data_IF_358107151443
#
_entry.id   IF_358107151443
#
_cell.length_a   1.000
_cell.length_b   1.000
_cell.length_c   1.000
_cell.angle_alpha   90.00
_cell.angle_beta   90.00
_cell.angle_gamma   90.00
#
_symmetry.space_group_name_H-M   'P 1'
#
loop_
_entity.id
_entity.type
_entity.pdbx_description
1 polymer ?
#
# COMPACT_ATOMS: atom_id res chain seq x y z
N UNK A 1 24.49 14.71 47.23
CA UNK A 1 24.08 14.13 45.75
C UNK A 1 23.00 14.62 45.31
N UNK A 2 23.29 15.27 44.07
CA UNK A 2 22.31 15.97 43.01
C UNK A 2 21.31 14.96 42.98
N UNK A 3 19.78 16.14 42.85
CA UNK A 3 18.57 14.91 42.79
C UNK A 3 18.75 14.92 41.37
N UNK A 4 18.59 14.16 40.71
CA UNK A 4 18.33 13.76 39.20
C UNK A 4 17.33 14.78 38.40
N UNK A 5 17.51 14.88 37.69
CA UNK A 5 16.44 16.36 37.00
C UNK A 5 15.16 15.12 36.41
N UNK A 6 14.06 16.06 37.41
CA UNK A 6 12.82 15.03 36.87
C UNK A 6 12.56 15.49 34.73
N UNK A 7 12.40 14.30 34.56
CA UNK A 7 12.04 14.60 32.98
C UNK A 7 10.54 14.60 32.87
N UNK A 8 10.26 15.83 32.31
CA UNK A 8 8.25 16.05 31.99
C UNK A 8 8.38 15.39 30.66
N UNK A 9 6.99 14.35 30.62
CA UNK A 9 6.72 14.20 29.32
C UNK A 9 5.09 14.58 29.05
N UNK A 10 4.97 15.47 28.05
CA UNK A 10 3.90 15.79 27.82
C UNK A 10 2.87 14.56 27.20
N UNK A 11 1.24 14.48 27.19
CA UNK A 11 1.22 14.00 26.42
C UNK A 11 1.31 14.52 24.56
N UNK A 12 1.14 13.00 23.53
CA UNK A 12 1.26 13.90 22.37
C UNK A 12 -0.20 14.47 21.65
N UNK A 13 0.09 15.52 21.38
CA UNK A 13 -1.66 16.72 20.47
C UNK A 13 -1.88 15.26 19.01
N UNK A 14 -3.01 14.63 19.44
CA UNK A 14 -3.37 13.57 18.36
C UNK A 14 -4.82 13.36 17.97
N UNK A 15 -4.83 13.77 16.36
CA UNK A 15 -5.60 13.86 15.40
C UNK A 15 -5.95 13.33 14.22
N UNK A 16 -7.14 12.85 13.70
CA UNK A 16 -7.11 12.01 12.76
C UNK A 16 -7.96 12.77 11.28
N UNK A 17 -7.75 12.86 10.72
CA UNK A 17 -7.98 13.55 9.01
C UNK A 17 -8.78 12.14 7.80
N UNK A 18 -9.70 12.56 7.39
CA UNK A 18 -10.33 11.48 6.53
C UNK A 18 -9.81 12.28 5.08
N UNK A 19 -9.69 11.62 4.15
CA UNK A 19 -9.71 11.82 3.06
C UNK A 19 -9.60 11.06 1.62
N UNK A 20 -9.49 11.01 0.31
CA UNK A 20 -9.75 10.29 -0.70
C UNK A 20 -8.60 10.41 -1.30
N UNK A 21 -8.16 9.40 -2.18
CA UNK A 21 -7.29 9.23 -2.58
C UNK A 21 -7.84 8.23 -4.07
N UNK A 22 -7.43 8.83 -5.75
CA UNK A 22 -7.34 8.43 -6.60
C UNK A 22 -6.62 8.02 -7.16
N UNK A 23 -6.57 6.62 -7.57
CA UNK A 23 -5.31 6.38 -8.89
C UNK A 23 -5.70 6.90 -9.71
N UNK A 24 -4.55 7.56 -10.37
CA UNK A 24 -3.94 8.01 -11.88
C UNK A 24 -3.35 6.89 -12.65
N UNK A 25 -2.97 6.26 -12.28
CA UNK A 25 -2.56 4.23 -13.17
C UNK A 25 -2.82 3.59 -12.46
N UNK A 26 -3.51 2.41 -13.15
CA UNK A 26 -3.59 1.01 -13.05
C UNK A 26 -2.48 0.37 -11.36
N UNK A 27 -3.41 0.24 -10.41
CA UNK A 27 -2.35 -0.77 -9.54
C UNK A 27 -2.46 -2.08 -9.64
N UNK A 28 -1.20 -2.90 -9.49
CA UNK A 28 -1.51 -4.14 -9.39
C UNK A 28 -0.88 -4.54 -7.89
N UNK A 29 -1.62 -5.86 -7.90
CA UNK A 29 -1.28 -6.59 -5.98
C UNK A 29 -0.76 -7.96 -6.69
N UNK A 30 -0.01 -8.15 -5.75
CA UNK A 30 0.47 -9.11 -5.39
C UNK A 30 0.80 -9.57 -4.16
N UNK A 31 -0.37 -10.30 -3.43
CA UNK A 31 -0.11 -10.65 -2.28
C UNK A 31 0.47 -12.01 -2.19
N UNK A 32 1.10 -12.35 -0.80
CA UNK A 32 1.39 -13.35 -0.98
C UNK A 32 0.91 -14.45 -0.39
N UNK A 33 1.13 -15.64 -1.23
CA UNK A 33 0.21 -17.05 -1.52
C UNK A 33 0.31 -17.45 -0.08
N UNK A 34 -0.92 -18.23 0.08
CA UNK A 34 -0.87 -19.34 1.43
C UNK A 34 -0.08 -20.65 0.78
N UNK A 35 -0.15 -20.87 -0.32
CA UNK A 35 1.34 -21.76 -1.02
C UNK A 35 2.41 -21.49 -0.46
N UNK A 36 2.67 -20.84 -1.01
CA UNK A 36 4.15 -19.78 -1.10
C UNK A 36 4.29 -19.82 0.79
N UNK A 37 4.06 -19.49 1.19
CA UNK A 37 4.07 -19.10 2.63
C UNK A 37 4.07 -20.73 3.55
N UNK A 38 3.59 -22.13 3.27
CA UNK A 38 3.52 -23.12 3.56
C UNK A 38 4.80 -23.86 2.93
N UNK A 39 5.02 -23.35 1.46
CA UNK A 39 6.15 -24.24 1.00
C UNK A 39 7.49 -23.12 1.80
N UNK A 40 7.46 -22.18 2.22
CA UNK A 40 8.82 -21.41 3.12
C UNK A 40 8.92 -22.60 4.01
N UNK A 41 7.61 -22.20 5.03
CA UNK A 41 7.68 -23.02 6.18
C UNK A 41 8.34 -24.35 6.35
N UNK A 42 7.74 -25.09 5.05
CA UNK A 42 7.99 -26.59 5.13
C UNK A 42 9.53 -26.46 4.76
N UNK A 43 10.24 -25.97 3.74
CA UNK A 43 11.47 -25.19 4.08
C UNK A 43 12.31 -24.69 5.21
N UNK A 44 12.48 -24.39 6.24
CA UNK A 44 12.52 -23.75 7.34
C UNK A 44 12.50 -25.50 8.30
N UNK A 45 11.03 -26.09 8.47
CA UNK A 45 11.01 -26.98 9.24
C UNK A 45 12.18 -27.86 8.72
N UNK A 46 12.96 -27.97 7.70
CA UNK A 46 13.41 -29.03 6.74
C UNK A 46 12.82 -30.46 6.88
N UNK A 47 11.72 -30.11 6.16
CA UNK A 47 10.84 -31.11 5.73
C UNK A 47 11.02 -31.41 4.14
N UNK A 48 11.15 -32.61 3.97
CA UNK A 48 11.51 -32.91 2.43
C UNK A 48 10.85 -32.35 1.57
N UNK A 49 11.64 -31.68 0.56
CA UNK A 49 10.93 -31.15 -0.52
C UNK A 49 10.00 -31.79 -1.73
N UNK A 50 9.04 -31.61 -2.13
CA UNK A 50 8.06 -31.94 -2.48
C UNK A 50 8.57 -31.35 -4.08
N UNK A 51 8.15 -31.83 -4.96
CA UNK A 51 8.24 -31.34 -6.38
C UNK A 51 7.19 -30.28 -6.59
N UNK A 52 7.71 -29.17 -7.39
CA UNK A 52 6.47 -27.92 -8.04
C UNK A 52 5.87 -28.38 -8.00
N UNK A 53 4.34 -28.18 -7.77
CA UNK A 53 2.72 -28.02 -8.13
C UNK A 53 2.84 -27.13 -9.55
N UNK A 54 1.89 -28.05 -10.54
CA UNK A 54 1.31 -27.33 -11.69
C UNK A 54 1.47 -26.13 -11.41
N UNK A 55 1.56 -24.46 -12.12
CA UNK A 55 0.93 -23.59 -11.99
C UNK A 55 -0.80 -23.62 -12.13
N UNK A 56 -1.45 -22.93 -11.81
CA UNK A 56 -3.03 -22.77 -11.89
C UNK A 56 -3.22 -20.68 -11.99
N UNK A 57 -2.50 -20.58 -13.12
CA UNK A 57 -3.18 -18.86 -13.51
C UNK A 57 -4.38 -18.50 -12.85
N UNK A 58 -5.43 -19.10 -12.75
CA UNK A 58 -6.68 -18.51 -11.91
C UNK A 58 -6.63 -18.12 -10.90
N UNK A 59 -6.16 -19.56 -9.98
CA UNK A 59 -6.05 -19.65 -8.90
C UNK A 59 -4.69 -18.33 -8.33
N UNK A 60 -3.63 -18.73 -9.13
CA UNK A 60 -2.77 -17.41 -8.55
C UNK A 60 -3.01 -15.98 -8.76
N UNK A 61 -3.85 -15.83 -9.80
CA UNK A 61 -4.98 -14.68 -9.77
C UNK A 61 -5.17 -14.05 -8.47
N UNK A 62 -6.03 -15.07 -8.24
CA UNK A 62 -7.21 -14.92 -7.25
C UNK A 62 -6.83 -14.77 -5.97
N UNK A 63 -5.46 -15.14 -5.45
CA UNK A 63 -4.26 -15.71 -4.77
C UNK A 63 -3.54 -14.54 -4.15
N UNK A 64 -3.47 -13.53 -5.65
CA UNK A 64 -2.71 -12.18 -6.02
C UNK A 64 -3.10 -11.27 -5.06
N UNK A 65 -4.71 -11.55 -5.01
CA UNK A 65 -5.82 -10.47 -4.52
C UNK A 65 -5.74 -10.50 -3.28
N UNK A 66 -6.03 -8.95 -2.54
CA UNK A 66 -6.17 -9.04 -1.14
C UNK A 66 -7.86 -8.57 -0.91
N UNK A 67 -8.49 -10.12 -0.59
CA UNK A 67 -10.08 -9.99 -0.26
C UNK A 67 -10.27 -9.57 1.33
N UNK A 68 -11.06 -8.90 1.27
CA UNK A 68 -11.84 -8.10 2.99
C UNK A 68 -12.67 -9.28 3.22
N UNK A 69 -12.61 -9.11 4.36
CA UNK A 69 -13.64 -10.03 5.50
C UNK A 69 -14.81 -10.79 5.26
N UNK A 70 -15.54 -9.64 4.41
CA UNK A 70 -16.54 -9.98 4.03
C UNK A 70 -16.54 -10.02 2.45
N UNK A 71 -15.89 -10.20 2.22
CA UNK A 71 -15.83 -10.24 0.78
C UNK A 71 -15.78 -11.61 -0.25
N UNK A 72 -16.13 -11.89 -1.26
CA UNK A 72 -15.93 -13.02 -2.00
C UNK A 72 -15.80 -12.92 -3.65
N UNK A 73 -14.39 -13.94 -3.94
CA UNK A 73 -14.02 -13.93 -5.39
C UNK A 73 -15.35 -14.11 -6.04
N UNK A 74 -15.82 -13.74 -7.54
CA UNK A 74 -14.69 -12.45 -8.02
C UNK A 74 -15.30 -11.43 -7.44
N UNK A 75 -16.27 -10.95 -6.53
CA UNK A 75 -16.90 -9.84 -6.77
C UNK A 75 -16.30 -8.82 -5.82
N UNK A 76 -15.17 -9.15 -4.47
CA UNK A 76 -14.97 -8.77 -3.65
C UNK A 76 -15.88 -8.25 -2.57
N UNK A 77 -15.89 -7.20 -1.80
CA UNK A 77 -14.76 -6.40 -2.25
C UNK A 77 -13.55 -6.37 -1.76
N UNK A 78 -12.88 -6.01 -2.55
CA UNK A 78 -11.10 -6.08 -2.02
C UNK A 78 -10.74 -4.76 -1.17
N UNK A 79 -9.43 -5.09 -0.61
CA UNK A 79 -8.54 -4.06 -0.20
C UNK A 79 -7.16 -3.76 -0.68
N UNK A 80 -6.23 -2.91 0.01
CA UNK A 80 -4.96 -2.80 -0.15
C UNK A 80 -4.50 -2.80 1.37
N UNK A 81 -2.96 -3.30 1.64
CA UNK A 81 -2.65 -3.01 3.08
C UNK A 81 -2.32 -1.84 3.47
N UNK A 82 -2.95 -1.26 4.26
CA UNK A 82 -3.09 -0.23 5.02
C UNK A 82 -1.43 0.56 5.14
N UNK A 83 -0.68 -0.18 5.91
CA UNK A 83 0.70 -0.29 5.36
C UNK A 83 1.06 0.22 4.20
N UNK A 84 1.00 -0.31 3.20
CA UNK A 84 1.24 0.13 1.59
C UNK A 84 1.29 2.21 1.84
N UNK A 85 0.13 2.19 2.49
CA UNK A 85 0.19 3.65 1.68
C UNK A 85 0.92 4.30 2.94
N UNK A 86 1.04 4.04 4.10
CA UNK A 86 2.35 4.73 4.70
C UNK A 86 3.18 4.53 4.65
N UNK A 87 3.41 3.68 4.06
CA UNK A 87 5.03 3.45 3.66
C UNK A 87 5.26 4.48 1.94
N UNK A 88 4.35 4.57 1.39
CA UNK A 88 4.58 5.24 0.10
C UNK A 88 5.08 6.71 0.42
N UNK A 89 4.10 7.47 1.80
CA UNK A 89 4.17 8.92 2.17
C UNK A 89 5.75 8.67 3.35
N UNK A 90 5.67 7.85 3.86
CA UNK A 90 7.41 7.72 4.49
C UNK A 90 8.15 8.17 3.74
N UNK A 91 8.32 7.18 2.44
CA UNK A 91 9.46 7.10 1.30
C UNK A 91 9.42 9.19 0.73
N UNK A 92 8.39 9.51 0.53
CA UNK A 92 8.07 10.90 0.10
C UNK A 92 8.78 11.08 0.72
N UNK A 93 8.18 11.30 2.54
CA UNK A 93 9.62 12.25 3.19
C UNK A 93 11.06 12.77 3.08
N UNK A 94 11.56 11.80 2.16
CA UNK A 94 12.92 11.83 1.70
C UNK A 94 13.23 13.41 0.79
N UNK A 95 11.88 13.49 -0.25
CA UNK A 95 12.08 14.67 -0.96
C UNK A 95 11.70 15.91 -0.23
N UNK A 96 11.27 16.08 1.11
CA UNK A 96 11.25 17.06 2.03
C UNK A 96 12.30 17.75 2.59
N UNK A 97 13.06 18.90 2.35
CA UNK A 97 13.26 19.48 3.49
C UNK A 97 13.06 19.46 4.55
N UNK A 98 13.88 19.08 5.74
CA UNK A 98 14.13 19.04 7.12
C UNK A 98 12.95 17.86 7.55
N UNK A 99 12.26 17.30 6.92
CA UNK A 99 11.24 16.03 7.52
C UNK A 99 12.48 14.37 6.94
N UNK A 100 12.72 13.51 7.92
CA UNK A 100 13.40 12.25 7.81
C UNK A 100 12.48 11.44 7.40
N UNK A 101 12.59 10.14 6.89
CA UNK A 101 11.95 8.88 7.26
C UNK A 101 11.36 8.36 8.47
N UNK A 102 12.77 8.18 9.21
CA UNK A 102 12.77 7.85 10.78
C UNK A 102 11.88 9.13 11.35
N UNK A 103 11.51 10.11 11.13
CA UNK A 103 10.39 10.98 11.83
C UNK A 103 8.92 10.58 11.23
N UNK A 104 8.98 10.62 10.05
CA UNK A 104 7.56 10.62 9.31
C UNK A 104 6.87 8.79 9.84
N UNK A 105 7.92 8.17 9.85
CA UNK A 105 7.43 6.49 10.63
C UNK A 105 6.96 6.56 11.81
N UNK A 106 7.01 7.60 12.89
CA UNK A 106 6.26 8.03 13.82
C UNK A 106 5.10 8.87 14.50
N UNK A 107 4.95 9.59 13.44
CA UNK A 107 4.05 10.93 13.35
C UNK A 107 2.37 10.20 12.76
N UNK A 108 2.63 9.49 12.06
CA UNK A 108 1.48 9.19 11.16
C UNK A 108 1.40 7.45 10.89
N UNK A 109 -0.30 6.86 11.23
CA UNK A 109 -0.34 5.71 10.95
C UNK A 109 -1.89 5.90 10.11
N UNK A 110 -2.03 4.96 9.14
CA UNK A 110 -3.16 4.54 8.33
C UNK A 110 -4.21 3.85 9.28
N UNK A 111 -5.74 4.18 9.23
CA UNK A 111 -6.63 3.64 10.43
C UNK A 111 -7.05 2.72 8.80
N UNK A 112 -6.80 0.94 9.06
CA UNK A 112 -7.26 0.32 8.00
C UNK A 112 -8.90 -0.07 8.38
N UNK A 113 -9.94 -0.30 7.57
CA UNK A 113 -10.93 -0.62 7.88
C UNK A 113 -11.22 -2.15 8.38
N UNK A 114 -10.42 -2.74 7.87
CA UNK A 114 -10.48 -4.04 7.68
C UNK A 114 -9.30 -5.37 7.97
N UNK A 115 -9.31 -5.77 9.37
CA UNK A 115 -7.98 -6.50 9.86
C UNK A 115 -7.01 -5.46 9.03
N UNK A 116 -5.69 -5.85 8.49
CA UNK A 116 -4.69 -5.04 7.95
C UNK A 116 -5.29 -4.10 6.57
N UNK A 117 -6.25 -3.79 5.49
CA UNK A 117 -6.61 -3.33 4.46
C UNK A 117 -7.21 -2.07 4.82
N UNK A 118 -7.16 -1.18 3.56
CA UNK A 118 -8.07 -0.14 3.42
C UNK A 118 -8.88 -0.91 2.27
N UNK A 119 -10.34 -0.50 2.31
CA UNK A 119 -11.45 -1.01 1.27
C UNK A 119 -10.94 -0.19 -0.31
N UNK A 120 -10.78 -0.69 -1.22
CA UNK A 120 -10.74 -0.26 -2.45
C UNK A 120 -12.27 -0.02 -3.36
N UNK A 121 -12.47 1.00 -3.89
CA UNK A 121 -13.37 0.81 -4.41
C UNK A 121 -13.15 1.26 -5.90
N UNK A 122 -14.19 1.16 -7.13
CA UNK A 122 -13.32 1.22 -8.24
C UNK A 122 -14.10 0.05 -9.27
N UNK A 123 -13.15 -0.05 -10.39
CA UNK A 123 -13.47 -1.31 -11.58
C UNK A 123 -13.18 -2.93 -10.55
N UNK A 124 -13.36 -4.06 -10.86
CA UNK A 124 -13.08 -5.18 -10.47
C UNK A 124 -11.90 -5.21 -11.39
N UNK A 125 -10.92 -6.32 -10.45
CA UNK A 125 -9.67 -6.45 -11.01
C UNK A 125 -9.51 -7.84 -12.12
N UNK A 126 -8.73 -7.26 -13.24
CA UNK A 126 -8.91 -8.02 -14.06
C UNK A 126 -7.14 -8.88 -14.28
N UNK A 127 -6.79 -10.21 -14.31
CA UNK A 127 -5.48 -10.85 -14.28
C UNK A 127 -5.10 -10.20 -15.39
N UNK A 128 -3.41 -9.83 -14.98
CA UNK A 128 -2.40 -9.52 -15.29
C UNK A 128 -1.45 -10.79 -15.68
N UNK A 129 -0.80 -10.70 -16.84
CA UNK A 129 0.65 -11.85 -16.79
C UNK A 129 1.52 -11.78 -17.17
N UNK A 130 2.30 -11.39 -15.99
CA UNK A 130 3.79 -10.62 -16.39
C UNK A 130 4.87 -11.73 -15.98
N UNK A 131 6.34 -11.38 -17.19
CA UNK A 131 7.33 -12.07 -17.19
C UNK A 131 8.13 -11.54 -15.92
N UNK A 132 8.55 -12.34 -14.87
CA UNK A 132 9.67 -11.87 -14.18
C UNK A 132 10.89 -12.76 -13.79
N UNK A 133 11.94 -11.60 -14.05
CA UNK A 133 13.40 -12.28 -13.50
C UNK A 133 13.49 -12.22 -12.16
N UNK A 134 13.97 -13.41 -11.81
CA UNK A 134 14.01 -14.15 -10.40
C UNK A 134 15.32 -14.37 -10.32
N UNK A 135 16.46 -13.63 -10.00
CA UNK A 135 18.10 -14.61 -10.23
C UNK A 135 18.32 -14.32 -11.80
N UNK A 136 18.49 -16.12 -12.07
CA UNK A 136 19.45 -16.36 -13.48
C UNK A 136 18.04 -17.23 -13.89
N UNK A 137 16.65 -17.03 -13.06
CA UNK A 137 15.56 -18.07 -14.11
C UNK A 137 14.59 -16.99 -14.17
N UNK A 138 13.74 -17.65 -15.06
CA UNK A 138 12.16 -16.47 -15.85
C UNK A 138 11.29 -17.26 -14.95
N UNK A 139 10.06 -16.39 -14.31
CA UNK A 139 8.99 -16.60 -13.94
C UNK A 139 7.71 -16.06 -15.10
N UNK A 140 6.78 -16.93 -14.83
CA UNK A 140 5.72 -16.33 -15.01
C UNK A 140 4.54 -16.01 -13.97
N UNK A 141 3.72 -14.69 -13.29
CA UNK A 141 3.44 -14.61 -12.56
C UNK A 141 1.58 -13.79 -13.01
N UNK A 142 0.80 -14.55 -12.40
CA UNK A 142 -0.67 -14.29 -12.77
C UNK A 142 -1.47 -13.34 -11.26
N UNK A 143 -1.30 -11.83 -11.83
CA UNK A 143 -1.64 -10.63 -10.82
C UNK A 143 -2.96 -10.00 -11.32
N UNK A 144 -3.32 -9.43 -9.68
CA UNK A 144 -4.92 -8.64 -9.96
C UNK A 144 -4.24 -7.22 -10.04
N UNK A 145 -4.66 -6.54 -11.50
CA UNK A 145 -4.65 -5.16 -11.90
C UNK A 145 -5.92 -4.32 -11.31
N UNK A 146 -6.28 -3.68 -10.83
CA UNK A 146 -7.13 -3.02 -10.91
C UNK A 146 -7.02 -1.35 -11.81
N UNK A 147 -7.79 -1.15 -12.81
CA UNK A 147 -7.59 -0.09 -13.77
C UNK A 147 -8.09 0.90 -13.23
N UNK A 148 -9.07 1.09 -12.82
CA UNK A 148 -9.36 2.39 -11.96
C UNK A 148 -9.89 2.00 -10.76
N UNK A 149 -9.07 2.80 -10.08
CA UNK A 149 -9.19 2.46 -8.09
C UNK A 149 -9.42 3.87 -7.60
N UNK A 150 -10.11 3.70 -6.34
CA UNK A 150 -9.91 4.96 -5.59
C UNK A 150 -10.08 4.32 -4.02
N UNK A 151 -9.44 5.13 -2.83
CA UNK A 151 -9.51 4.71 -1.33
C UNK A 151 -10.18 5.80 -0.59
N UNK A 152 -10.66 5.86 0.65
CA UNK A 152 -11.14 6.41 1.30
C UNK A 152 -9.74 6.20 2.37
N UNK A 153 -8.76 7.23 2.86
CA UNK A 153 -7.78 7.07 3.78
C UNK A 153 -8.20 7.77 5.13
N UNK A 154 -8.31 6.72 6.09
CA UNK A 154 -8.31 7.80 7.74
C UNK A 154 -6.62 7.79 8.12
N UNK A 155 -6.80 8.82 8.63
CA UNK A 155 -5.02 9.19 9.10
C UNK A 155 -5.08 9.94 10.43
N UNK A 156 -4.27 8.77 11.00
CA UNK A 156 -4.18 9.42 12.87
C UNK A 156 -3.25 9.61 12.66
N UNK A 157 -2.17 11.18 13.15
CA UNK A 157 -1.38 11.83 13.33
C UNK A 157 -1.07 13.13 14.65
N UNK A 158 -0.07 12.73 14.74
CA UNK A 158 0.59 14.05 15.85
C UNK A 158 0.76 15.46 15.50
N UNK A 159 0.00 16.11 15.63
CA UNK A 159 -0.55 17.51 15.09
C UNK A 159 1.04 18.55 16.03
N UNK A 160 1.41 18.11 17.18
CA UNK A 160 3.13 18.82 17.56
C UNK A 160 3.87 18.55 16.22
N UNK A 161 4.24 17.13 15.55
CA UNK A 161 4.79 17.66 14.00
C UNK A 161 4.54 17.41 12.98
N UNK A 162 2.90 17.20 12.50
CA UNK A 162 2.97 17.70 11.30
C UNK A 162 1.26 18.84 11.26
N UNK A 163 1.16 19.08 10.47
CA UNK A 163 -0.40 19.64 10.42
C UNK A 163 -1.38 18.98 9.18
N UNK A 164 -2.35 18.97 9.70
CA UNK A 164 -2.98 17.94 8.80
C UNK A 164 -2.50 18.79 6.88
N UNK A 165 -2.78 19.95 6.82
CA UNK A 165 -2.37 20.24 4.85
C UNK A 165 -1.44 19.35 4.99
N UNK A 166 -0.11 20.00 5.46
CA UNK A 166 1.05 19.65 5.10
C UNK A 166 0.86 17.77 5.12
N UNK A 167 0.29 17.02 5.61
CA UNK A 167 0.28 15.55 6.16
C UNK A 167 -0.50 15.40 4.48
N UNK A 168 -1.25 15.59 4.45
CA UNK A 168 -2.09 16.19 2.59
C UNK A 168 -1.44 15.92 1.77
N UNK A 169 -0.24 17.22 1.99
CA UNK A 169 0.67 17.54 0.69
C UNK A 169 1.59 16.22 0.62
N UNK A 170 1.84 15.74 2.02
CA UNK A 170 2.73 14.55 1.59
C UNK A 170 1.88 13.32 1.17
N UNK A 171 1.22 12.98 1.26
CA UNK A 171 0.41 12.56 0.75
C UNK A 171 0.37 12.38 -0.95
N UNK A 172 0.06 13.82 -1.40
CA UNK A 172 0.12 13.78 -3.19
C UNK A 172 1.17 13.89 -3.39
N UNK A 173 2.32 14.02 -3.11
CA UNK A 173 4.20 13.90 -2.61
C UNK A 173 4.49 12.35 -3.40
N UNK A 174 3.63 11.34 -2.21
CA UNK A 174 3.79 10.41 -1.92
C UNK A 174 3.33 9.81 -3.25
N UNK A 175 1.79 10.02 -4.13
CA UNK A 175 1.38 9.45 -5.10
C UNK A 175 1.84 9.62 -6.28
N UNK A 176 2.62 10.90 -6.60
CA UNK A 176 2.97 10.93 -7.90
C UNK A 176 4.35 10.20 -7.75
N UNK A 177 4.93 10.41 -6.49
CA UNK A 177 6.76 10.05 -6.36
C UNK A 177 6.69 8.68 -5.91
N UNK A 178 6.17 8.06 -5.22
CA UNK A 178 6.60 6.40 -4.88
C UNK A 178 5.26 5.55 -5.79
N UNK A 179 4.11 5.97 -5.26
CA UNK A 179 2.87 4.96 -5.66
C UNK A 179 3.00 3.91 -4.37
N UNK A 180 1.60 2.74 -4.97
CA UNK A 180 1.59 1.88 -4.63
C UNK A 180 1.51 0.41 -5.28
N UNK A 181 1.84 -0.70 -4.61
CA UNK A 181 1.40 -2.06 -5.35
C UNK A 181 2.59 -2.20 -5.93
N UNK A 182 2.78 -3.17 -7.09
CA UNK A 182 3.59 -3.82 -7.91
C UNK A 182 4.29 -2.54 -8.94
N UNK A 183 5.44 -2.70 -9.25
CA UNK A 183 5.99 -1.62 -10.36
C UNK A 183 5.93 -0.38 -10.22
N UNK A 184 5.65 0.23 -9.12
CA UNK A 184 5.22 1.61 -8.61
C UNK A 184 6.11 2.57 -9.24
N UNK A 185 6.31 3.70 -9.17
CA UNK A 185 7.25 4.86 -9.12
C UNK A 185 8.87 4.66 -8.19
N UNK A 186 8.74 4.35 -7.11
CA UNK A 186 9.80 4.18 -6.88
C UNK A 186 10.72 2.78 -6.97
N UNK A 187 9.99 2.08 -7.82
CA UNK A 187 10.59 0.62 -7.85
C UNK A 187 11.06 1.00 -9.80
N UNK A 188 10.74 2.23 -10.36
CA UNK A 188 11.17 2.11 -11.68
C UNK A 188 9.71 1.88 -12.68
N UNK A 189 8.60 1.55 -12.06
CA UNK A 189 7.97 1.63 -12.81
C UNK A 189 7.19 2.66 -12.98
N UNK A 190 5.23 2.03 -13.06
CA UNK A 190 4.67 3.55 -13.47
C UNK A 190 3.53 3.09 -13.04
N UNK A 191 2.79 1.87 -12.26
CA UNK A 191 1.72 1.74 -11.49
C UNK A 191 1.26 2.33 -10.43
N UNK A 192 0.55 2.47 -9.61
CA UNK A 192 0.15 2.54 -8.53
C UNK A 192 -0.17 3.72 -8.33
N UNK A 193 0.17 4.93 -9.08
CA UNK A 193 0.67 6.69 -8.69
C UNK A 193 -0.73 7.03 -8.42
N UNK A 194 -1.53 7.72 -8.09
CA UNK A 194 -2.34 8.33 -7.17
C UNK A 194 -2.50 9.95 -6.91
N UNK A 195 -3.73 10.47 -6.53
CA UNK A 195 -3.50 12.16 -5.86
C UNK A 195 -4.41 12.18 -5.30
N UNK A 196 -4.91 12.96 -4.30
CA UNK A 196 -6.16 13.60 -3.87
C UNK A 196 -6.94 14.82 -4.61
N UNK A 197 -6.66 14.84 -5.40
CA UNK A 197 -7.94 15.91 -6.66
C UNK A 197 -8.26 14.74 -7.27
N UNK A 198 -9.65 14.73 -6.92
CA UNK A 198 -10.36 13.66 -8.33
C UNK A 198 -10.44 14.09 -9.51
N UNK A 199 -10.13 13.67 -10.39
CA UNK A 199 -9.72 13.47 -11.76
C UNK A 199 -10.95 13.93 -12.86
N UNK A 200 -12.29 13.34 -12.52
CA UNK A 200 -13.45 13.33 -12.80
C UNK A 200 -13.83 15.09 -12.90
N UNK A 201 -13.20 16.06 -11.44
CA UNK A 201 -13.33 17.15 -11.04
C UNK A 201 -12.53 17.90 -12.11
N UNK A 202 -11.54 17.73 -12.65
CA UNK A 202 -10.20 17.97 -12.82
C UNK A 202 -10.92 18.20 -14.70
N UNK A 203 -11.41 17.36 -15.13
CA UNK A 203 -11.89 17.55 -16.53
C UNK A 203 -12.50 18.46 -16.86
N UNK A 204 -13.53 18.84 -15.91
CA UNK A 204 -14.48 19.84 -15.77
C UNK A 204 -13.83 21.65 -15.61
N UNK A 205 -12.73 21.46 -15.46
CA UNK A 205 -12.06 23.16 -15.35
C UNK A 205 -10.88 23.15 -16.85
N UNK A 206 -10.96 22.50 -17.76
CA UNK A 206 -10.17 22.29 -18.59
C UNK A 206 -11.25 22.75 -20.11
N UNK A 207 -12.64 22.23 -19.44
CA UNK A 207 -13.43 22.21 -20.89
C UNK A 207 -14.29 23.75 -20.66
#
# INVERSE_FOLDING_TARGET
>A
MAKAPVISINPPNIDTVSFDIYGTQPMIQHKWSEKAKKQMLDKQMKKASKGRDPKNPEQDFLDSLYLCSDGKHPDGPYGFPAVGFKSSAVRAAKQVEGMTMTDAKSWFYVIPDDGDLVRLHGDKPVMREDMVKIQQTTDIRFRGQFNKWSVTLNVRYNMDQISSEQLLNLFELAGFSCGVGEWRMERGGTFGTFTLINPATELKKVA
#
